data_IF_718028164584
#
_entry.id   IF_718028164584
#
_cell.length_a   1.000
_cell.length_b   1.000
_cell.length_c   1.000
_cell.angle_alpha   90.00
_cell.angle_beta   90.00
_cell.angle_gamma   90.00
#
_symmetry.space_group_name_H-M   'P 1'
#
loop_
_entity.id
_entity.type
_entity.pdbx_description
1 polymer ?
#
# COMPACT_ATOMS: atom_id res chain seq x y z
N UNK A 1 4.52 -18.49 1.12
CA UNK A 1 4.33 -17.21 1.64
C UNK A 1 5.57 -16.62 1.77
N UNK A 2 5.80 -15.64 1.18
CA UNK A 2 6.73 -14.42 1.03
C UNK A 2 7.31 -13.63 2.18
N UNK A 3 7.66 -14.18 3.37
CA UNK A 3 7.51 -13.65 4.83
C UNK A 3 9.22 -13.19 4.52
N UNK A 4 9.63 -13.42 3.81
CA UNK A 4 11.49 -13.08 3.58
C UNK A 4 11.96 -11.69 2.90
N UNK A 5 11.03 -10.90 2.13
CA UNK A 5 11.06 -9.77 1.40
C UNK A 5 10.85 -8.84 2.40
N UNK A 6 9.72 -8.67 3.50
CA UNK A 6 9.29 -7.51 4.28
C UNK A 6 10.00 -7.58 5.38
N UNK A 7 11.13 -8.26 5.59
CA UNK A 7 12.49 -8.08 6.84
C UNK A 7 13.78 -7.15 6.74
N UNK A 8 13.02 -6.91 4.71
CA UNK A 8 14.61 -5.72 4.66
C UNK A 8 14.49 -4.74 4.52
N UNK A 9 12.89 -4.05 4.51
CA UNK A 9 12.68 -2.85 4.93
C UNK A 9 11.79 -2.33 5.87
N UNK A 10 11.77 -2.85 7.17
CA UNK A 10 11.52 -2.76 8.37
C UNK A 10 12.40 -1.88 9.11
N UNK A 11 12.79 -0.57 9.47
CA UNK A 11 13.86 -0.03 10.37
C UNK A 11 13.11 -0.45 11.66
N UNK A 12 14.25 -0.85 12.24
CA UNK A 12 13.90 -1.22 13.59
C UNK A 12 12.87 -0.89 14.68
N UNK A 13 11.98 -1.56 15.13
CA UNK A 13 11.06 -0.79 16.22
C UNK A 13 11.32 -0.37 17.21
N UNK A 14 12.43 -0.57 17.48
CA UNK A 14 13.34 -0.17 18.11
C UNK A 14 13.91 1.13 18.44
N UNK A 15 14.46 1.78 17.01
CA UNK A 15 14.68 3.28 17.07
C UNK A 15 13.83 4.49 16.84
N UNK A 16 12.58 3.87 16.69
CA UNK A 16 11.33 5.07 16.82
C UNK A 16 10.45 4.86 18.06
N UNK A 17 11.21 4.14 18.99
CA UNK A 17 10.71 4.40 20.52
C UNK A 17 11.89 4.82 21.29
N UNK A 18 12.79 6.24 20.48
CA UNK A 18 13.65 6.95 21.46
C UNK A 18 13.55 8.24 20.85
N UNK A 19 12.59 8.57 19.91
CA UNK A 19 12.18 10.23 19.80
C UNK A 19 11.63 10.71 20.98
N UNK A 20 11.47 12.09 21.34
CA UNK A 20 11.11 12.58 22.56
C UNK A 20 8.86 12.69 22.33
N UNK A 21 8.97 12.91 21.45
CA UNK A 21 7.21 13.17 21.17
C UNK A 21 6.76 11.64 20.96
N UNK A 22 8.01 10.57 21.01
CA UNK A 22 6.70 9.04 21.19
C UNK A 22 6.84 8.45 22.44
N UNK A 23 7.77 9.18 23.23
CA UNK A 23 7.66 8.65 25.18
C UNK A 23 6.17 9.22 25.55
N UNK A 24 5.28 10.26 24.74
CA UNK A 24 4.05 10.63 25.31
C UNK A 24 3.31 8.97 24.92
N UNK A 25 3.09 8.56 23.97
CA UNK A 25 2.43 7.23 23.16
C UNK A 25 3.15 5.92 23.82
N UNK A 26 4.29 5.74 24.59
CA UNK A 26 4.85 4.74 25.02
C UNK A 26 4.29 3.89 25.79
N UNK A 27 3.05 3.98 26.32
CA UNK A 27 2.11 3.44 27.08
C UNK A 27 0.59 2.82 25.98
N UNK A 28 0.18 3.50 25.12
CA UNK A 28 -0.65 3.26 24.00
C UNK A 28 0.06 2.17 23.00
N UNK A 29 0.81 1.81 22.84
CA UNK A 29 1.81 1.57 21.88
C UNK A 29 2.26 0.09 22.08
N UNK A 30 1.58 -0.63 23.52
CA UNK A 30 1.88 -1.63 23.71
C UNK A 30 1.05 -2.92 22.78
N UNK A 31 0.43 -2.61 21.83
CA UNK A 31 -0.52 -3.35 21.36
C UNK A 31 0.18 -3.97 19.83
N UNK A 32 0.45 -5.35 20.05
CA UNK A 32 1.29 -5.62 18.86
C UNK A 32 1.04 -5.69 17.54
N UNK A 33 -0.71 -5.80 17.29
CA UNK A 33 -1.23 -5.74 16.24
C UNK A 33 -1.08 -3.76 15.39
N UNK A 34 -0.80 -3.26 16.12
CA UNK A 34 -0.62 -1.63 15.67
C UNK A 34 0.54 -1.42 15.19
N UNK A 35 1.70 -2.38 15.02
CA UNK A 35 2.93 -3.06 14.57
C UNK A 35 2.70 -4.08 13.11
N UNK A 36 1.92 -5.16 13.02
CA UNK A 36 1.23 -5.78 12.09
C UNK A 36 0.90 -5.70 11.01
N UNK A 37 1.98 -5.68 9.82
CA UNK A 37 0.70 -5.48 8.71
C UNK A 37 -0.26 -6.10 8.00
N UNK A 38 -1.38 -5.89 8.76
CA UNK A 38 -2.37 -6.75 8.22
C UNK A 38 -3.50 -6.08 7.62
N UNK A 39 -3.85 -6.73 6.38
CA UNK A 39 -4.74 -6.15 5.39
C UNK A 39 -6.32 -5.10 5.84
N UNK A 40 -6.75 -5.42 7.22
CA UNK A 40 -7.87 -4.84 7.83
C UNK A 40 -7.01 -3.56 8.54
N UNK A 41 -5.60 -3.69 8.91
CA UNK A 41 -4.69 -3.13 10.10
C UNK A 41 -4.37 -1.71 8.76
N UNK A 42 -3.94 -1.80 8.07
CA UNK A 42 -3.60 -1.12 6.79
C UNK A 42 -4.66 0.00 6.19
N UNK A 43 -5.90 -1.04 5.97
CA UNK A 43 -6.96 -0.13 5.36
C UNK A 43 -7.42 1.28 6.20
N UNK A 44 -7.57 0.45 7.42
CA UNK A 44 -8.04 1.52 8.44
C UNK A 44 -6.99 2.56 8.69
N UNK A 45 -5.80 2.50 9.30
CA UNK A 45 -4.75 2.65 8.95
C UNK A 45 -4.58 4.16 7.73
N UNK A 46 -4.68 3.60 6.52
CA UNK A 46 -5.37 4.46 5.91
C UNK A 46 -6.23 5.25 5.61
N UNK A 47 -7.67 5.16 5.80
CA UNK A 47 -8.58 5.59 6.20
C UNK A 47 -8.42 6.77 7.07
N UNK A 48 -7.94 6.53 8.26
CA UNK A 48 -7.51 7.61 9.51
C UNK A 48 -6.33 7.82 9.16
N UNK A 49 -5.45 8.23 8.62
CA UNK A 49 -4.30 8.94 8.40
C UNK A 49 -4.61 9.93 7.45
N UNK A 50 -5.37 9.46 5.87
CA UNK A 50 -5.64 10.60 5.06
C UNK A 50 -7.00 11.65 5.69
N UNK A 51 -7.86 11.20 6.92
CA UNK A 51 -8.71 11.95 7.49
C UNK A 51 -7.83 12.77 8.50
N UNK A 52 -7.01 12.57 9.07
CA UNK A 52 -6.06 13.08 10.13
C UNK A 52 -5.12 14.36 9.11
N UNK A 53 -4.93 13.73 7.44
CA UNK A 53 -4.08 14.47 7.20
C UNK A 53 -4.67 15.76 5.98
N UNK A 54 -6.12 15.61 6.06
CA UNK A 54 -6.73 16.75 5.63
C UNK A 54 -7.69 17.70 6.46
N UNK A 55 -6.95 17.54 7.76
CA UNK A 55 -7.64 18.22 9.00
C UNK A 55 -6.27 18.58 9.04
N UNK A 56 -6.38 20.38 8.48
CA UNK A 56 -5.26 21.41 9.33
C UNK A 56 -5.12 21.70 10.39
N UNK A 57 -4.73 20.84 11.91
CA UNK A 57 -4.48 21.35 13.14
C UNK A 57 -3.31 21.22 13.06
N UNK A 58 -2.85 21.93 13.72
CA UNK A 58 -1.27 21.43 14.90
C UNK A 58 -1.61 20.27 15.70
N UNK A 59 -0.71 19.61 15.45
CA UNK A 59 -0.50 17.68 16.69
C UNK A 59 -1.45 17.07 16.02
N UNK A 60 -1.94 17.25 14.52
CA UNK A 60 -2.51 16.34 13.66
C UNK A 60 -1.93 14.91 13.72
N UNK A 61 -0.63 14.60 14.07
CA UNK A 61 -0.32 13.30 14.32
C UNK A 61 -0.58 12.31 15.89
N UNK A 62 -0.93 13.02 16.74
CA UNK A 62 -1.48 12.56 17.79
C UNK A 62 -3.38 12.24 17.59
N UNK A 63 -4.02 13.31 16.47
CA UNK A 63 -5.37 12.99 16.25
C UNK A 63 -5.36 11.77 15.22
N UNK A 64 -4.45 11.21 14.65
CA UNK A 64 -4.54 10.17 13.58
C UNK A 64 -4.17 9.14 14.36
N UNK A 65 -3.05 9.46 15.44
CA UNK A 65 -2.83 8.45 16.73
C UNK A 65 -3.60 7.88 17.26
N UNK A 66 -4.89 8.52 17.80
CA UNK A 66 -5.72 8.73 18.71
C UNK A 66 -7.34 8.11 17.80
N UNK A 67 -7.21 8.13 16.71
CA UNK A 67 -7.88 7.45 15.67
C UNK A 67 -7.43 6.39 15.46
N UNK A 68 -6.04 5.98 15.24
CA UNK A 68 -6.46 4.58 14.98
C UNK A 68 -6.15 3.93 15.78
N UNK A 69 -5.82 3.59 17.05
CA UNK A 69 -5.96 3.07 18.00
C UNK A 69 -7.06 2.01 18.09
N UNK A 70 -8.03 3.07 18.39
CA UNK A 70 -9.63 2.07 18.65
C UNK A 70 -9.87 1.45 17.34
N UNK A 71 -9.26 1.48 16.39
CA UNK A 71 -9.71 1.69 15.65
C UNK A 71 -8.73 -0.01 15.17
N UNK A 72 -7.76 -0.21 15.81
CA UNK A 72 -6.58 -1.05 15.54
C UNK A 72 -6.01 -1.15 14.36
N UNK A 73 -5.93 0.07 13.64
CA UNK A 73 -5.06 0.51 12.68
C UNK A 73 -3.70 0.27 12.75
N UNK A 74 -2.81 0.25 11.77
CA UNK A 74 -1.21 0.70 11.53
C UNK A 74 -0.85 1.63 12.23
N UNK A 75 -0.40 2.00 13.05
CA UNK A 75 -0.13 3.52 13.46
C UNK A 75 1.19 3.91 12.90
N UNK A 76 2.39 3.57 12.42
CA UNK A 76 3.51 4.00 11.65
C UNK A 76 2.67 4.53 10.22
N UNK A 77 1.58 3.70 9.90
CA UNK A 77 1.41 3.94 8.31
C UNK A 77 0.29 5.62 8.50
N UNK A 78 -0.70 5.34 9.68
CA UNK A 78 -1.15 6.53 10.08
C UNK A 78 -0.60 7.77 10.27
N UNK A 79 0.59 7.54 11.02
CA UNK A 79 1.38 8.62 11.17
C UNK A 79 2.14 9.30 9.90
N UNK A 80 2.76 8.37 9.23
CA UNK A 80 3.60 8.39 8.09
C UNK A 80 2.46 9.41 7.00
N UNK A 81 1.24 9.15 6.98
CA UNK A 81 0.48 9.71 5.76
C UNK A 81 -0.02 11.19 6.47
N UNK A 82 -0.13 11.19 7.40
CA UNK A 82 -0.18 12.86 7.93
C UNK A 82 1.46 13.86 7.56
N UNK A 83 2.24 12.95 7.36
CA UNK A 83 3.60 13.23 7.14
C UNK A 83 3.91 13.36 5.57
N UNK A 84 2.71 13.17 5.01
CA UNK A 84 3.01 12.97 3.52
C UNK A 84 1.97 14.22 2.78
N UNK A 85 1.44 14.81 3.86
CA UNK A 85 1.01 16.23 3.55
C UNK A 85 1.81 17.74 3.56
N UNK A 86 2.90 17.63 3.00
CA UNK A 86 3.86 18.29 2.82
C UNK A 86 3.64 19.90 2.50
N UNK A 87 4.26 20.70 2.50
CA UNK A 87 4.51 22.02 2.21
C UNK A 87 3.99 21.59 0.59
N UNK A 88 4.50 21.13 -0.16
CA UNK A 88 3.80 20.65 -2.03
C UNK A 88 2.84 20.36 -1.66
N UNK A 89 2.18 19.54 -1.15
CA UNK A 89 0.55 19.18 -1.05
C UNK A 89 -0.13 19.90 -0.41
N UNK A 90 0.16 20.84 0.39
CA UNK A 90 -0.71 21.73 0.69
C UNK A 90 -1.97 22.70 0.22
N UNK A 91 -0.90 23.47 -0.86
CA UNK A 91 -2.03 23.93 -1.46
C UNK A 91 -3.11 23.62 -2.90
N UNK A 92 -2.87 22.36 -2.90
CA UNK A 92 -4.09 21.71 -3.99
C UNK A 92 -5.18 20.93 -2.98
N UNK A 93 -4.25 20.98 -1.29
CA UNK A 93 -5.45 20.09 -0.32
C UNK A 93 -6.45 21.58 0.02
N UNK A 94 -6.14 22.39 -0.07
CA UNK A 94 -6.56 23.73 0.97
C UNK A 94 -7.67 24.25 -0.15
N UNK A 95 -7.37 24.40 -1.32
CA UNK A 95 -7.56 24.80 -2.65
C UNK A 95 -8.88 23.98 -2.52
N UNK A 96 -8.82 22.64 -2.72
CA UNK A 96 -9.81 21.68 -2.74
C UNK A 96 -10.75 21.45 -1.60
N UNK A 97 -10.29 21.46 -0.34
CA UNK A 97 -11.33 21.82 1.15
C UNK A 97 -11.75 22.88 1.17
N UNK A 98 -11.04 24.50 0.78
CA UNK A 98 -12.19 25.32 0.93
C UNK A 98 -13.07 25.58 -0.47
N UNK A 99 -12.80 24.77 -1.61
CA UNK A 99 -13.96 25.17 -2.39
C UNK A 99 -14.83 24.32 -2.13
N UNK A 100 -14.71 23.38 -1.43
CA UNK A 100 -15.73 22.05 -1.19
C UNK A 100 -16.84 22.81 0.24
N UNK A 101 -16.16 23.51 0.80
CA UNK A 101 -16.25 24.30 2.43
C UNK A 101 -17.36 25.29 1.58
N UNK A 102 -16.76 26.38 1.08
CA UNK A 102 -17.60 27.22 0.57
C UNK A 102 -18.41 26.76 -0.38
N UNK A 103 -18.62 26.07 -1.28
CA UNK A 103 -19.63 25.02 -1.95
C UNK A 103 -21.03 24.99 -1.09
N UNK A 104 -20.52 24.13 -0.21
CA UNK A 104 -21.46 23.55 1.10
C UNK A 104 -21.85 24.63 1.98
N UNK A 105 -21.46 25.70 2.28
CA UNK A 105 -22.04 26.98 2.85
C UNK A 105 -22.24 28.10 2.18
N UNK A 106 -22.07 28.10 0.53
CA UNK A 106 -22.98 29.02 -0.52
C UNK A 106 -22.74 30.28 -0.26
N UNK A 107 -20.86 30.40 0.44
CA UNK A 107 -20.33 31.26 0.88
C UNK A 107 -20.11 32.11 -0.48
N UNK A 108 -20.36 33.50 -1.23
CA UNK A 108 -19.91 34.18 -2.00
C UNK A 108 -18.41 34.28 -2.09
N UNK A 109 -17.58 33.89 -3.17
CA UNK A 109 -16.22 34.20 -3.30
C UNK A 109 -15.78 35.62 -3.44
N UNK A 110 -15.24 35.42 -2.42
CA UNK A 110 -14.84 37.33 -1.76
C UNK A 110 -13.67 37.75 -2.52
N UNK A 111 -13.16 38.79 -3.16
CA UNK A 111 -12.28 38.93 -3.72
C UNK A 111 -11.03 39.66 -2.80
N UNK A 112 -9.69 39.78 -3.40
CA UNK A 112 -9.04 40.30 -2.09
C UNK A 112 -8.73 41.92 -2.44
N UNK A 113 -8.82 42.34 -1.20
CA UNK A 113 -8.90 43.66 -0.92
C UNK A 113 -7.35 44.59 -1.45
N UNK A 114 -7.30 45.07 -1.75
CA UNK A 114 -5.85 45.79 -2.69
C UNK A 114 -4.96 46.04 -1.08
N UNK A 115 -5.35 45.92 0.05
CA UNK A 115 -4.67 46.53 1.02
C UNK A 115 -4.98 45.19 2.17
N UNK A 116 -3.75 44.39 2.71
CA UNK A 116 -3.75 43.63 3.47
C UNK A 116 -2.88 44.12 4.67
N UNK A 117 -3.95 44.82 5.65
CA UNK A 117 -3.56 44.70 6.70
C UNK A 117 -3.79 43.47 7.63
N UNK A 118 -3.63 44.09 8.88
CA UNK A 118 -3.37 43.23 10.18
C UNK A 118 -5.01 42.68 10.33
N UNK A 119 -5.56 43.18 10.54
CA UNK A 119 -7.61 43.56 10.96
C UNK A 119 -7.60 43.12 9.93
N UNK A 120 -8.09 42.79 8.46
CA UNK A 120 -8.11 42.39 7.64
C UNK A 120 -7.89 40.70 7.43
N UNK A 121 -6.45 40.54 7.89
CA UNK A 121 -5.95 39.01 8.32
C UNK A 121 -6.69 38.06 9.47
N UNK A 122 -7.28 38.62 10.13
CA UNK A 122 -7.57 38.38 11.24
C UNK A 122 -9.07 37.96 11.19
N UNK A 123 -9.96 39.30 10.32
CA UNK A 123 -11.20 39.00 9.95
C UNK A 123 -11.51 38.08 9.08
N UNK A 124 -10.91 37.96 7.70
CA UNK A 124 -10.96 36.94 6.70
C UNK A 124 -10.61 35.32 7.92
N UNK A 125 -9.59 35.11 8.29
CA UNK A 125 -8.89 34.59 9.43
C UNK A 125 -10.51 33.63 9.73
N UNK A 126 -11.06 34.46 10.97
CA UNK A 126 -12.30 33.88 11.39
C UNK A 126 -13.33 33.99 10.49
N UNK A 127 -13.83 33.89 9.58
CA UNK A 127 -14.65 33.65 8.83
C UNK A 127 -14.16 32.68 7.50
N UNK A 128 -12.90 32.54 7.19
CA UNK A 128 -12.40 31.54 5.82
C UNK A 128 -12.39 30.17 6.91
N UNK A 129 -11.79 29.96 8.07
CA UNK A 129 -11.74 29.03 9.01
C UNK A 129 -12.97 28.16 9.17
N UNK A 130 -13.96 28.51 8.69
CA UNK A 130 -15.25 27.68 8.83
C UNK A 130 -15.67 26.71 7.67
N UNK A 131 -16.11 27.52 6.70
CA UNK A 131 -15.69 26.77 5.19
C UNK A 131 -14.47 25.76 5.40
N UNK A 132 -13.60 26.21 5.08
CA UNK A 132 -11.89 25.28 5.14
C UNK A 132 -12.59 23.89 6.41
N UNK A 133 -12.96 24.29 7.20
CA UNK A 133 -12.66 23.07 8.36
C UNK A 133 -13.79 22.12 8.09
N UNK A 134 -15.05 22.78 7.41
CA UNK A 134 -16.30 22.07 6.87
C UNK A 134 -15.66 21.12 5.67
N UNK A 135 -15.36 21.96 4.87
CA UNK A 135 -14.39 21.10 3.71
C UNK A 135 -13.60 20.33 4.00
N UNK A 136 -12.59 20.04 5.21
CA UNK A 136 -11.16 19.58 5.55
C UNK A 136 -12.09 17.75 5.84
N UNK A 137 -13.34 18.60 6.87
CA UNK A 137 -13.59 17.00 7.65
C UNK A 137 -14.43 16.05 6.43
N UNK A 138 -15.18 16.80 5.51
CA UNK A 138 -16.13 16.17 4.55
C UNK A 138 -14.96 15.99 3.55
N UNK A 139 -14.08 16.18 3.35
CA UNK A 139 -13.13 15.60 2.16
C UNK A 139 -12.80 14.60 2.67
N UNK A 140 -12.04 14.94 4.09
CA UNK A 140 -11.15 14.09 4.61
C UNK A 140 -11.93 12.76 4.97
N UNK A 141 -13.42 12.48 5.44
CA UNK A 141 -13.97 11.43 5.59
C UNK A 141 -14.63 10.64 4.23
N UNK A 142 -14.82 11.50 3.09
CA UNK A 142 -14.73 10.69 1.66
C UNK A 142 -13.43 10.27 1.27
N UNK A 143 -12.35 10.61 1.47
CA UNK A 143 -11.34 10.12 1.07
C UNK A 143 -10.86 9.67 1.85
N UNK A 144 -11.04 9.16 3.02
CA UNK A 144 -10.95 8.07 4.14
C UNK A 144 -11.42 6.91 3.97
N UNK A 145 -12.68 6.97 2.97
CA UNK A 145 -13.57 5.77 3.03
C UNK A 145 -12.99 5.22 1.63
N UNK A 146 -12.86 6.20 0.85
CA UNK A 146 -12.09 5.55 -0.92
C UNK A 146 -10.79 4.86 -0.42
N UNK A 147 -10.20 5.48 -0.01
CA UNK A 147 -8.34 4.91 0.66
C UNK A 147 -8.84 3.72 1.46
N UNK A 148 -9.81 3.47 2.30
CA UNK A 148 -10.32 2.03 2.79
C UNK A 148 -10.72 1.15 2.21
N UNK A 149 -11.41 1.77 1.01
CA UNK A 149 -11.49 0.80 -0.30
C UNK A 149 -10.85 0.49 -1.17
N UNK A 150 -10.03 1.42 -1.69
CA UNK A 150 -8.61 1.11 -2.85
C UNK A 150 -7.68 0.42 -1.78
N UNK A 151 -7.42 0.33 -0.75
CA UNK A 151 -6.34 -0.27 -0.19
C UNK A 151 -7.10 -2.05 -0.06
N UNK A 152 -8.41 -1.76 0.15
CA UNK A 152 -9.00 -3.23 -0.08
C UNK A 152 -8.76 -4.28 -1.51
N UNK A 153 -9.55 -3.25 -2.21
CA UNK A 153 -8.95 -3.47 -3.91
C UNK A 153 -7.83 -3.76 -4.46
N UNK A 154 -7.04 -3.14 -3.77
CA UNK A 154 -5.26 -2.80 -4.08
C UNK A 154 -4.90 -4.41 -3.71
N UNK A 155 -5.23 -4.79 -2.60
CA UNK A 155 -4.93 -5.87 -1.95
C UNK A 155 -5.73 -6.83 -2.84
N UNK A 156 -7.19 -7.19 -3.40
CA UNK A 156 -7.59 -8.52 -3.65
C UNK A 156 -6.92 -8.40 -5.13
N UNK A 157 -6.77 -7.36 -5.80
CA UNK A 157 -5.91 -7.20 -7.17
C UNK A 157 -4.44 -7.91 -6.79
N UNK A 158 -3.58 -7.79 -6.22
CA UNK A 158 -2.70 -7.81 -6.05
C UNK A 158 -2.10 -9.44 -5.45
N UNK A 159 -3.37 -10.02 -4.77
CA UNK A 159 -3.17 -11.39 -4.34
C UNK A 159 -3.72 -12.31 -5.68
N UNK A 160 -4.77 -11.55 -5.68
CA UNK A 160 -5.25 -12.55 -7.71
C UNK A 160 -3.99 -12.49 -8.36
N UNK A 161 -3.07 -11.51 -8.86
CA UNK A 161 -2.02 -11.23 -9.51
C UNK A 161 -1.06 -12.31 -9.45
N UNK A 162 -0.82 -12.38 -8.18
CA UNK A 162 0.36 -13.27 -7.19
C UNK A 162 0.24 -14.82 -7.59
N UNK A 163 -1.51 -15.04 -7.28
CA UNK A 163 -1.70 -16.39 -7.76
C UNK A 163 -1.71 -16.94 -8.69
N UNK A 164 -2.15 -15.89 -9.88
CA UNK A 164 -2.16 -16.18 -11.37
C UNK A 164 -0.78 -16.59 -11.84
N UNK A 165 0.72 -15.55 -11.30
CA UNK A 165 1.96 -15.94 -11.16
C UNK A 165 2.66 -17.06 -10.69
N UNK A 166 1.68 -17.63 -9.85
CA UNK A 166 1.68 -18.81 -9.23
C UNK A 166 1.37 -20.37 -10.00
N UNK A 167 0.36 -19.86 -10.77
CA UNK A 167 -0.31 -20.84 -11.48
C UNK A 167 0.56 -21.27 -12.77
N UNK A 168 1.26 -19.74 -13.37
CA UNK A 168 1.78 -19.59 -14.67
C UNK A 168 3.05 -20.26 -13.92
N UNK A 169 3.88 -20.53 -13.12
CA UNK A 169 5.11 -21.26 -13.20
C UNK A 169 5.07 -22.80 -12.53
N UNK A 170 4.15 -23.26 -12.22
CA UNK A 170 3.29 -24.45 -12.14
C UNK A 170 3.35 -25.24 -13.16
N UNK A 171 2.70 -24.76 -14.33
CA UNK A 171 2.44 -25.28 -15.71
C UNK A 171 3.26 -25.15 -16.40
N UNK A 172 4.45 -23.93 -16.65
CA UNK A 172 5.71 -23.96 -16.78
C UNK A 172 6.52 -25.31 -16.66
N UNK A 173 6.58 -25.28 -15.56
CA UNK A 173 7.74 -26.48 -15.15
C UNK A 173 7.34 -28.15 -15.29
N UNK A 174 5.80 -28.20 -15.34
CA UNK A 174 5.21 -29.09 -15.95
C UNK A 174 5.29 -29.51 -17.49
N UNK A 175 5.30 -28.69 -18.21
CA UNK A 175 5.33 -28.24 -19.46
C UNK A 175 7.00 -28.68 -20.49
N UNK A 176 7.60 -28.15 -19.22
CA UNK A 176 9.42 -28.17 -19.00
C UNK A 176 9.50 -30.09 -19.09
N UNK A 177 9.23 -30.41 -17.43
CA UNK A 177 9.46 -32.01 -17.84
C UNK A 177 8.92 -32.75 -18.35
N UNK A 178 7.82 -32.66 -18.99
CA UNK A 178 7.05 -33.46 -19.88
C UNK A 178 7.81 -32.82 -21.04
N UNK A 179 8.52 -32.11 -22.01
CA UNK A 179 9.19 -32.06 -23.16
C UNK A 179 10.62 -32.78 -22.80
N UNK A 180 11.07 -32.79 -21.48
CA UNK A 180 12.51 -33.87 -20.90
C UNK A 180 12.44 -34.88 -21.16
N UNK A 181 10.71 -35.52 -20.52
CA UNK A 181 10.52 -37.26 -20.95
C UNK A 181 11.05 -37.48 -22.15
N UNK A 182 9.99 -36.48 -23.19
CA UNK A 182 9.48 -36.91 -24.41
C UNK A 182 10.84 -37.51 -25.52
N UNK A 183 12.07 -36.08 -25.20
CA UNK A 183 12.99 -35.78 -25.64
C UNK A 183 14.14 -37.52 -25.25
N UNK A 184 13.91 -37.97 -23.51
CA UNK A 184 14.47 -38.78 -23.46
C UNK A 184 13.93 -39.98 -24.04
N UNK A 185 12.64 -40.19 -23.97
CA UNK A 185 12.04 -41.41 -25.05
C UNK A 185 12.44 -42.09 -26.07
N UNK A 186 12.73 -40.67 -26.59
CA UNK A 186 12.75 -40.40 -28.49
C UNK A 186 14.28 -40.81 -28.87
N UNK A 187 15.38 -40.40 -27.96
CA UNK A 187 16.26 -41.02 -27.93
C UNK A 187 17.08 -42.31 -27.74
N UNK A 188 16.24 -43.35 -26.50
CA UNK A 188 16.02 -44.12 -26.23
C UNK A 188 15.70 -45.54 -27.30
N UNK A 189 14.74 -44.77 -28.42
CA UNK A 189 13.96 -45.39 -28.98
C UNK A 189 14.88 -45.57 -30.82
N UNK A 190 15.42 -44.28 -30.71
CA UNK A 190 16.80 -44.39 -31.85
C UNK A 190 17.83 -45.39 -31.62
N UNK A 191 17.92 -45.69 -30.12
CA UNK A 191 19.54 -45.99 -29.81
C UNK A 191 19.39 -47.76 -29.83
N UNK A 192 18.00 -48.24 -30.17
CA UNK A 192 17.41 -49.42 -29.97
C UNK A 192 17.41 -50.08 -31.30
N UNK A 193 17.58 -49.07 -32.63
CA UNK A 193 17.00 -49.59 -33.99
C UNK A 193 18.88 -49.59 -34.29
N UNK A 194 19.44 -49.06 -33.86
CA UNK A 194 21.06 -48.87 -34.12
C UNK A 194 21.87 -50.12 -33.39
N UNK A 195 21.21 -51.09 -32.53
CA UNK A 195 21.58 -51.66 -31.78
C UNK A 195 21.19 -53.26 -32.52
N UNK A 196 19.80 -53.17 -32.98
CA UNK A 196 19.86 -54.47 -33.85
C UNK A 196 19.62 -54.68 -35.51
N UNK A 197 20.39 -53.55 -35.75
CA UNK A 197 21.09 -52.86 -37.49
C UNK A 197 22.22 -53.92 -37.36
N UNK A 198 23.28 -53.85 -36.19
CA UNK A 198 24.57 -54.33 -36.11
C UNK A 198 24.65 -55.58 -35.53
N UNK A 199 23.55 -56.17 -34.92
CA UNK A 199 23.76 -57.49 -34.65
C UNK A 199 23.08 -58.69 -35.86
N UNK A 200 22.73 -58.11 -36.91
CA UNK A 200 22.51 -59.16 -37.93
C UNK A 200 23.50 -59.43 -38.77
N UNK A 201 24.79 -59.15 -38.56
CA UNK A 201 25.94 -59.15 -39.70
C UNK A 201 27.34 -60.42 -39.30
N UNK A 202 27.00 -61.24 -38.08
CA UNK A 202 28.03 -61.88 -37.77
C UNK A 202 27.68 -63.58 -37.16
N UNK A 203 27.26 -64.23 -37.97
CA UNK A 203 26.47 -65.49 -37.58
C UNK A 203 26.81 -66.44 -38.96
N UNK A 204 27.57 -66.08 -39.89
CA UNK A 204 28.41 -67.09 -40.82
C UNK A 204 29.28 -67.34 -40.94
N UNK A 205 30.50 -67.98 -40.30
CA UNK A 205 31.44 -68.68 -40.97
C UNK A 205 31.77 -70.17 -39.23
N UNK A 206 31.31 -71.07 -40.09
CA UNK A 206 31.50 -72.11 -39.18
C UNK A 206 32.14 -73.25 -40.73
N UNK A 207 33.70 -73.48 -40.40
CA UNK A 207 34.54 -74.76 -40.16
C UNK A 207 34.05 -75.54 -41.98
N UNK A 208 35.34 -76.09 -42.08
CA UNK A 208 36.45 -77.20 -41.27
C UNK A 208 38.01 -76.27 -41.43
#
# INVERSE_FOLDING_TARGET
MPRRLFKRYMPDPTSIREHKSLRFFGKLLHDPNLWHLNRHSVARAMGVGLFAALIPMPMQMLLAASLAIPLRGNLPIAVSLVWLTNPLTMPPVFFVTYMTGAWLLQTPPRSLPDDLTFEWITDQLATVWQPFLLGSVVCGVVLGIAAYFITMSYWRWWVGRQWRRRKQRTSCTHAAAADQQANAQGIQHSRGHQHEGDRSTDTDIRNP
#
